data_IF_053501293874
#
_entry.id   IF_053501293874
#
_cell.length_a   1.000
_cell.length_b   1.000
_cell.length_c   1.000
_cell.angle_alpha   90.00
_cell.angle_beta   90.00
_cell.angle_gamma   90.00
#
_symmetry.space_group_name_H-M   'P 1'
#
loop_
_entity.id
_entity.type
_entity.pdbx_description
1 polymer ?
#
# COMPACT_ATOMS: atom_id res chain seq x y z
N UNK A 1 15.34 -15.51 37.46
CA UNK A 1 13.87 -14.40 37.34
C UNK A 1 13.05 -15.71 36.49
N UNK A 2 11.78 -14.97 36.74
CA UNK A 2 11.18 -16.01 36.13
C UNK A 2 10.82 -14.86 34.27
N UNK A 3 10.42 -15.50 33.75
CA UNK A 3 9.53 -14.91 32.44
C UNK A 3 8.09 -14.71 32.65
N UNK A 4 7.86 -13.48 32.53
CA UNK A 4 6.18 -13.78 32.75
C UNK A 4 5.58 -12.67 31.46
N UNK A 5 6.25 -12.77 30.29
CA UNK A 5 5.82 -12.49 29.20
C UNK A 5 6.55 -13.11 27.93
N UNK A 6 6.45 -13.63 26.65
CA UNK A 6 6.57 -13.92 25.75
C UNK A 6 5.98 -13.49 24.21
N UNK A 7 6.27 -12.89 23.34
CA UNK A 7 5.86 -11.99 22.54
C UNK A 7 6.53 -12.90 21.10
N UNK A 8 5.77 -12.90 19.90
CA UNK A 8 5.99 -13.50 18.60
C UNK A 8 5.60 -12.59 17.64
N UNK A 9 6.67 -12.34 16.83
CA UNK A 9 5.86 -11.77 15.11
C UNK A 9 6.30 -12.39 13.85
N UNK A 10 4.75 -12.99 13.72
CA UNK A 10 4.70 -13.39 12.68
C UNK A 10 5.03 -12.98 10.71
N UNK A 11 5.17 -13.65 10.04
CA UNK A 11 5.56 -12.96 8.71
C UNK A 11 4.87 -13.95 7.35
N UNK A 12 4.31 -13.34 7.34
CA UNK A 12 3.63 -13.68 5.81
C UNK A 12 4.16 -13.25 4.42
N UNK A 13 4.41 -14.35 3.32
CA UNK A 13 4.68 -14.38 2.06
C UNK A 13 3.90 -15.46 1.60
N UNK A 14 3.11 -15.48 0.44
CA UNK A 14 2.14 -16.16 -0.05
C UNK A 14 2.87 -16.76 -1.75
N UNK A 15 3.54 -15.54 -2.58
CA UNK A 15 4.64 -15.68 -3.40
C UNK A 15 5.66 -14.83 -3.19
N UNK A 16 7.21 -16.04 -3.57
CA UNK A 16 8.24 -15.57 -3.76
C UNK A 16 8.57 -14.34 -4.67
N UNK A 17 10.34 -13.81 -4.75
CA UNK A 17 10.18 -13.00 -6.31
C UNK A 17 10.46 -13.81 -7.53
N UNK A 18 9.76 -14.70 -7.42
CA UNK A 18 9.90 -15.15 -8.96
C UNK A 18 8.00 -15.64 -9.02
N UNK A 19 7.65 -15.26 -7.96
CA UNK A 19 5.82 -15.72 -8.06
C UNK A 19 5.41 -16.80 -8.43
N UNK A 20 6.59 -17.78 -7.26
CA UNK A 20 5.90 -19.35 -7.08
C UNK A 20 5.75 -19.11 -5.51
N UNK A 21 4.62 -19.70 -5.57
CA UNK A 21 4.04 -20.27 -4.01
C UNK A 21 5.08 -20.75 -2.93
N UNK A 22 5.19 -19.96 -2.12
CA UNK A 22 5.66 -20.40 -0.77
C UNK A 22 4.68 -21.35 0.18
N UNK A 23 3.61 -20.78 0.12
CA UNK A 23 2.85 -21.99 1.18
C UNK A 23 0.79 -21.92 0.38
N UNK A 24 0.21 -22.54 0.84
CA UNK A 24 -1.10 -22.84 0.30
C UNK A 24 -2.15 -21.31 0.35
N UNK A 25 -2.37 -21.13 -0.80
CA UNK A 25 -2.42 -19.36 -1.41
C UNK A 25 -4.25 -19.78 -0.72
N UNK A 26 -4.42 -18.13 -0.62
CA UNK A 26 -5.94 -17.93 0.33
C UNK A 26 -6.67 -18.26 -1.59
N UNK A 27 -8.25 -18.69 -1.41
CA UNK A 27 -9.26 -19.09 -2.52
C UNK A 27 -9.17 -17.78 -3.54
N UNK A 28 -9.26 -17.03 -3.05
CA UNK A 28 -9.10 -15.40 -4.63
C UNK A 28 -7.78 -15.28 -5.37
N UNK A 29 -7.27 -16.26 -4.38
CA UNK A 29 -5.59 -15.99 -5.15
C UNK A 29 -5.27 -17.25 -5.66
N UNK A 30 -6.46 -18.17 -6.18
CA UNK A 30 -6.90 -19.10 -6.85
C UNK A 30 -6.99 -18.84 -8.27
N UNK A 31 -7.62 -18.17 -8.23
CA UNK A 31 -8.40 -17.40 -9.74
C UNK A 31 -8.15 -16.12 -10.28
N UNK A 32 -7.45 -16.54 -11.66
CA UNK A 32 -6.46 -15.52 -12.10
C UNK A 32 -7.51 -13.91 -12.28
N UNK A 33 -8.70 -14.31 -12.72
CA UNK A 33 -9.81 -13.16 -12.45
C UNK A 33 -9.92 -12.31 -11.18
N UNK A 34 -9.92 -12.74 -10.46
CA UNK A 34 -9.77 -12.12 -9.02
C UNK A 34 -8.35 -11.42 -8.64
N UNK A 35 -6.91 -11.62 -9.36
CA UNK A 35 -6.11 -11.07 -9.37
C UNK A 35 -5.38 -10.04 -10.64
N UNK A 36 -6.71 -10.43 -11.53
CA UNK A 36 -6.04 -9.03 -12.48
C UNK A 36 -6.51 -7.64 -12.19
N UNK A 37 -7.54 -7.33 -11.68
CA UNK A 37 -7.85 -5.78 -11.20
C UNK A 37 -6.66 -5.43 -10.07
N UNK A 38 -5.97 -6.38 -9.37
CA UNK A 38 -4.81 -5.72 -8.49
C UNK A 38 -3.36 -5.80 -9.07
N UNK A 39 -3.43 -6.78 -10.60
CA UNK A 39 -2.38 -6.37 -11.04
C UNK A 39 -2.43 -4.80 -12.23
N UNK A 40 -3.45 -4.93 -12.49
CA UNK A 40 -3.57 -3.23 -13.12
C UNK A 40 -3.56 -2.25 -12.26
N UNK A 41 -4.07 -2.43 -10.72
CA UNK A 41 -3.81 -1.10 -10.16
C UNK A 41 -2.54 -0.97 -10.08
N UNK A 42 -1.87 -1.45 -9.80
CA UNK A 42 -0.02 -1.78 -9.76
C UNK A 42 0.38 -0.64 -10.53
N UNK A 43 0.20 -1.38 -11.83
CA UNK A 43 1.01 -1.19 -13.11
C UNK A 43 0.11 0.26 -13.47
N UNK A 44 -1.25 0.60 -12.98
CA UNK A 44 -1.46 1.84 -13.42
C UNK A 44 -0.59 3.01 -12.36
N UNK A 45 -0.84 2.40 -11.14
CA UNK A 45 -0.16 3.38 -9.77
C UNK A 45 1.85 3.56 -10.67
N UNK A 46 2.50 2.86 -10.68
CA UNK A 46 3.27 3.01 -11.65
C UNK A 46 3.45 3.70 -13.05
N UNK A 47 2.33 3.66 -13.81
CA UNK A 47 2.29 4.92 -14.47
C UNK A 47 2.18 5.90 -14.66
N UNK A 48 0.98 6.58 -13.75
CA UNK A 48 0.71 7.49 -12.81
C UNK A 48 1.83 7.90 -12.31
N UNK A 49 3.46 7.31 -11.20
CA UNK A 49 4.13 8.15 -10.88
C UNK A 49 5.32 8.37 -12.47
N UNK A 50 5.50 8.15 -13.77
CA UNK A 50 5.84 8.47 -14.07
C UNK A 50 5.47 9.60 -14.96
N UNK A 51 4.30 9.61 -14.91
CA UNK A 51 3.45 10.97 -15.42
C UNK A 51 3.71 12.06 -14.41
N UNK A 52 3.33 11.55 -13.45
CA UNK A 52 3.32 13.00 -12.57
C UNK A 52 4.78 13.95 -12.49
N UNK A 53 5.64 12.30 -12.49
CA UNK A 53 7.44 12.76 -12.33
C UNK A 53 7.70 13.85 -13.75
N UNK A 54 6.87 13.77 -14.96
CA UNK A 54 7.43 14.70 -16.35
C UNK A 54 6.73 15.64 -16.12
N UNK A 55 5.30 15.66 -15.14
CA UNK A 55 4.98 16.91 -15.31
C UNK A 55 5.29 17.60 -14.30
N UNK A 56 5.78 16.89 -13.08
CA UNK A 56 6.60 17.94 -12.21
C UNK A 56 8.29 18.79 -12.71
N UNK A 57 8.50 18.03 -13.46
CA UNK A 57 9.95 18.22 -14.46
C UNK A 57 9.48 19.48 -15.57
N UNK A 58 8.37 19.28 -15.77
CA UNK A 58 7.72 20.74 -16.90
C UNK A 58 7.75 21.38 -16.05
N UNK A 59 7.01 21.84 -14.51
CA UNK A 59 6.57 22.94 -14.44
C UNK A 59 5.28 22.65 -13.87
N UNK A 60 4.58 21.44 -14.16
CA UNK A 60 2.61 21.73 -14.39
C UNK A 60 2.36 21.42 -12.64
N UNK A 61 3.21 20.31 -12.12
CA UNK A 61 2.95 20.31 -10.26
C UNK A 61 4.12 20.66 -9.50
N UNK A 62 3.56 20.71 -8.65
CA UNK A 62 4.81 20.81 -7.17
C UNK A 62 5.66 19.51 -6.85
N UNK A 63 6.32 19.47 -5.87
CA UNK A 63 7.11 17.80 -5.38
C UNK A 63 6.29 17.22 -5.50
N UNK A 64 6.55 15.77 -6.48
CA UNK A 64 5.68 14.60 -5.77
C UNK A 64 6.36 13.54 -4.97
N UNK A 65 5.52 12.42 -4.82
CA UNK A 65 6.40 11.19 -3.76
C UNK A 65 5.77 10.22 -4.65
N UNK A 66 7.01 9.58 -5.39
CA UNK A 66 6.27 8.34 -5.83
C UNK A 66 6.41 7.12 -5.28
N UNK A 67 5.11 6.36 -5.41
CA UNK A 67 5.32 4.70 -5.22
C UNK A 67 6.01 3.71 -5.51
N UNK A 68 7.17 3.86 -6.39
CA UNK A 68 7.43 3.24 -7.13
C UNK A 68 8.43 2.36 -5.88
N UNK A 69 8.20 0.80 -6.40
CA UNK A 69 8.69 -0.59 -5.74
C UNK A 69 7.60 -0.19 -4.63
N UNK A 70 6.74 0.18 -3.99
CA UNK A 70 5.33 -0.06 -3.20
C UNK A 70 4.00 0.22 -3.31
N UNK A 71 3.94 -0.45 -4.53
CA UNK A 71 2.54 -0.37 -5.15
C UNK A 71 1.78 -1.58 -4.84
N UNK A 72 2.44 -2.32 -4.13
CA UNK A 72 1.55 -3.80 -3.97
C UNK A 72 0.65 -3.40 -2.32
N UNK A 73 1.81 -2.59 -1.66
CA UNK A 73 1.14 -2.26 -0.03
C UNK A 73 -0.13 -1.30 -0.21
N UNK A 74 -0.25 -0.34 -1.13
CA UNK A 74 -1.62 0.50 -1.18
C UNK A 74 -2.63 -0.36 -1.95
N UNK A 75 -2.47 -1.18 -2.72
CA UNK A 75 -3.68 -1.46 -3.84
C UNK A 75 -3.88 -3.06 -2.72
N UNK A 76 -2.94 -3.72 -2.21
CA UNK A 76 -3.36 -4.77 -1.17
C UNK A 76 -4.28 -4.54 -0.31
N UNK A 77 -3.74 -3.15 0.30
CA UNK A 77 -4.35 -2.72 1.46
C UNK A 77 -6.31 -1.88 0.98
N UNK A 78 -6.40 -1.05 -0.11
CA UNK A 78 -7.45 -0.76 -0.22
C UNK A 78 -8.36 -1.66 -0.93
N UNK A 79 -7.54 -2.95 -1.15
CA UNK A 79 -8.85 -4.08 -2.08
C UNK A 79 -9.64 -5.20 -1.11
N UNK A 80 -8.84 -4.63 -0.07
CA UNK A 80 -9.35 -4.98 1.46
C UNK A 80 -10.50 -4.58 2.10
N UNK A 81 -10.16 -3.06 1.91
CA UNK A 81 -11.44 -2.08 2.36
C UNK A 81 -12.79 -2.42 1.69
N UNK A 82 -13.54 -2.31 2.95
CA UNK A 82 -14.95 -1.99 2.48
C UNK A 82 -15.53 -0.77 2.19
N UNK A 83 -16.43 -0.43 1.45
CA UNK A 83 -16.42 1.45 1.14
C UNK A 83 -17.00 1.94 1.74
N UNK A 84 -17.46 1.52 2.97
CA UNK A 84 -17.84 1.92 4.49
C UNK A 84 -16.31 2.36 5.17
N UNK A 85 -15.37 1.93 4.81
CA UNK A 85 -13.97 1.88 5.43
C UNK A 85 -12.88 3.45 5.68
N UNK A 86 -12.52 3.64 6.22
CA UNK A 86 -11.85 5.34 6.28
C UNK A 86 -10.82 5.18 6.11
N UNK A 87 -9.73 5.73 4.72
CA UNK A 87 -8.55 5.53 4.69
C UNK A 87 -8.10 7.03 5.29
N UNK A 88 -6.87 6.84 5.79
CA UNK A 88 -6.03 7.96 6.90
C UNK A 88 -4.74 7.75 6.04
N UNK A 89 -4.81 8.33 4.81
CA UNK A 89 -2.88 8.00 3.95
C UNK A 89 -2.07 8.64 4.73
N UNK A 90 -0.87 8.70 4.44
CA UNK A 90 0.34 9.45 3.96
C UNK A 90 0.26 9.91 2.56
N UNK A 91 1.35 10.94 2.49
CA UNK A 91 1.45 11.39 0.92
C UNK A 91 1.84 10.44 -0.09
N UNK A 92 2.28 9.31 0.17
CA UNK A 92 2.76 8.24 -0.53
C UNK A 92 1.67 7.32 -1.03
N UNK A 93 0.62 7.40 -0.72
CA UNK A 93 -0.43 6.34 -0.63
C UNK A 93 -1.15 6.37 -1.60
N UNK A 94 -1.15 7.05 -3.00
CA UNK A 94 -1.87 7.37 -3.68
C UNK A 94 -2.41 6.03 -5.13
N UNK A 95 -1.19 4.80 -4.20
CA UNK A 95 -2.22 3.10 -4.85
C UNK A 95 -3.40 3.06 -4.37
N UNK A 96 -3.33 3.38 -3.01
CA UNK A 96 -4.37 2.84 -2.20
C UNK A 96 -5.76 4.13 -2.65
N UNK A 97 -5.38 5.12 -2.39
CA UNK A 97 -6.45 6.13 -3.11
C UNK A 97 -6.89 5.93 -4.20
N UNK A 98 -6.25 5.59 -5.20
CA UNK A 98 -7.00 5.32 -6.99
C UNK A 98 -7.95 4.03 -6.76
N UNK A 99 -7.69 2.87 -5.49
CA UNK A 99 -8.44 1.88 -5.60
C UNK A 99 -9.70 2.37 -4.54
N UNK A 100 -9.63 3.18 -3.53
CA UNK A 100 -10.50 3.98 -3.25
C UNK A 100 -11.67 5.00 -4.12
N UNK A 101 -10.98 5.14 -5.25
CA UNK A 101 -11.91 5.66 -6.17
C UNK A 101 -11.65 7.16 -6.37
N UNK A 102 -10.11 7.11 -5.60
CA UNK A 102 -10.18 9.17 -6.18
C UNK A 102 -9.36 8.97 -7.32
N UNK A 103 -9.91 10.27 -8.14
CA UNK A 103 -9.62 10.21 -9.76
C UNK A 103 -8.25 10.58 -9.19
N UNK A 104 -7.53 10.36 -10.75
CA UNK A 104 -5.90 10.74 -11.06
C UNK A 104 -6.30 12.42 -11.06
N UNK A 105 -7.29 12.92 -11.41
CA UNK A 105 -7.71 14.47 -11.41
C UNK A 105 -7.60 15.06 -10.41
N UNK A 106 -7.88 14.63 -9.30
CA UNK A 106 -8.27 15.02 -7.69
C UNK A 106 -6.62 15.12 -7.58
N UNK A 107 -5.73 13.62 -7.57
CA UNK A 107 -4.62 13.60 -7.32
C UNK A 107 -3.82 14.25 -7.79
N UNK A 108 -4.01 15.17 -9.39
CA UNK A 108 -2.77 16.25 -9.89
C UNK A 108 -2.91 17.49 -9.41
N UNK A 109 -4.77 17.69 -9.24
CA UNK A 109 -4.93 19.06 -8.35
C UNK A 109 -4.63 19.08 -7.03
N UNK A 110 -4.29 18.17 -6.15
CA UNK A 110 -3.65 18.46 -5.06
C UNK A 110 -2.26 18.35 -5.41
N UNK A 111 -1.68 17.70 -5.97
CA UNK A 111 0.01 17.80 -6.28
C UNK A 111 0.33 19.44 -7.03
N UNK A 112 -0.86 19.63 -7.85
CA UNK A 112 -0.60 21.23 -8.45
C UNK A 112 -1.09 22.12 -7.22
N UNK A 113 -1.52 22.10 -6.30
CA UNK A 113 -1.32 22.84 -5.17
C UNK A 113 -3.03 23.33 -5.43
N UNK A 114 -3.94 22.77 -5.63
CA UNK A 114 -5.28 22.93 -5.52
C UNK A 114 -5.90 21.96 -4.62
N UNK A 115 -6.63 22.96 -3.34
CA UNK A 115 -7.14 22.29 -2.24
C UNK A 115 -8.40 21.22 -2.98
N UNK A 116 -8.82 21.81 -3.82
CA UNK A 116 -9.89 21.08 -4.62
C UNK A 116 -9.64 19.61 -4.76
N UNK A 117 -8.49 19.34 -5.11
CA UNK A 117 -7.99 17.85 -5.29
C UNK A 117 -8.58 17.07 -4.23
N UNK A 118 -8.49 17.54 -2.62
CA UNK A 118 -8.73 16.70 -1.27
C UNK A 118 -10.41 16.53 -1.56
N UNK A 119 -11.22 16.97 -2.24
CA UNK A 119 -12.75 16.88 -2.08
C UNK A 119 -13.22 15.82 -2.79
N UNK A 120 -12.91 14.39 -2.32
CA UNK A 120 -13.00 13.13 -3.31
C UNK A 120 -14.23 12.95 -3.35
N UNK A 121 -14.80 12.77 -4.85
CA UNK A 121 -15.87 12.71 -4.78
C UNK A 121 -17.03 11.29 -4.78
N UNK A 122 -15.48 10.48 -4.77
CA UNK A 122 -16.05 9.01 -4.55
C UNK A 122 -15.86 8.60 -3.58
N UNK A 123 -14.66 8.99 -2.82
CA UNK A 123 -14.47 8.44 -1.07
C UNK A 123 -14.60 9.79 -0.10
N UNK A 124 -16.05 10.39 0.15
CA UNK A 124 -15.73 11.30 0.62
C UNK A 124 -15.59 11.64 2.48
N UNK A 125 -15.50 10.02 2.51
CA UNK A 125 -15.25 9.87 3.87
C UNK A 125 -13.87 9.69 4.32
N UNK A 126 -12.71 9.10 3.81
CA UNK A 126 -11.21 9.23 3.53
C UNK A 126 -10.95 10.70 3.58
N UNK A 127 -9.32 10.09 3.79
CA UNK A 127 -8.66 11.76 4.62
C UNK A 127 -7.21 12.21 3.29
N UNK A 128 -7.52 13.18 3.22
CA UNK A 128 -6.44 13.55 1.94
C UNK A 128 -5.17 13.33 2.98
N UNK A 129 -4.20 13.51 1.95
CA UNK A 129 -2.96 13.12 2.47
C UNK A 129 -2.21 14.28 3.68
N UNK A 130 -1.86 13.38 4.19
CA UNK A 130 -1.13 14.22 6.05
C UNK A 130 0.15 14.01 5.32
N UNK A 131 0.88 15.68 5.21
CA UNK A 131 2.45 15.96 5.35
C UNK A 131 3.06 15.73 6.32
N UNK A 132 2.55 16.36 7.77
CA UNK A 132 3.13 16.24 8.98
C UNK A 132 3.03 14.68 9.37
N UNK A 133 4.58 13.95 8.92
CA UNK A 133 4.73 12.49 9.85
C UNK A 133 4.16 12.56 10.86
N UNK A 134 3.04 11.59 11.09
CA UNK A 134 2.73 10.77 12.25
C UNK A 134 1.46 11.02 12.86
N UNK A 135 1.01 12.25 12.50
CA UNK A 135 -0.18 13.44 12.82
C UNK A 135 -1.30 12.53 12.31
N UNK A 136 -1.19 11.94 11.59
CA UNK A 136 -2.61 10.82 11.00
C UNK A 136 -2.72 9.44 11.82
N UNK A 137 -2.04 9.56 12.62
CA UNK A 137 -2.09 7.83 13.17
C UNK A 137 -2.91 8.70 14.58
N UNK A 138 -2.72 9.49 14.83
CA UNK A 138 -3.62 10.18 15.86
C UNK A 138 -5.36 10.34 15.55
N UNK A 139 -5.52 11.07 14.61
CA UNK A 139 -6.60 11.31 13.94
C UNK A 139 -7.22 10.05 13.57
N UNK A 140 -6.39 9.11 13.01
CA UNK A 140 -6.75 7.59 12.62
C UNK A 140 -7.66 6.97 13.44
N UNK A 141 -6.94 7.13 14.92
CA UNK A 141 -7.44 6.46 16.82
C UNK A 141 -9.00 7.31 16.85
N UNK A 142 -8.54 8.44 16.45
CA UNK A 142 -9.90 9.42 17.10
C UNK A 142 -11.15 8.75 16.07
N UNK A 143 -11.13 8.68 14.69
CA UNK A 143 -12.07 8.29 13.84
C UNK A 143 -12.53 6.65 14.13
N UNK A 144 -11.45 5.90 14.38
CA UNK A 144 -11.69 4.53 15.21
C UNK A 144 -12.68 4.43 16.65
N UNK A 145 -12.33 5.21 16.96
CA UNK A 145 -12.82 5.52 18.36
C UNK A 145 -14.62 5.65 18.44
N UNK A 146 -14.75 6.66 17.25
CA UNK A 146 -16.03 7.30 17.10
C UNK A 146 -17.19 6.54 16.25
N UNK A 147 -16.39 5.56 15.30
CA UNK A 147 -17.18 4.48 14.98
C UNK A 147 -17.17 3.00 16.06
N UNK A 148 -16.25 2.80 17.07
CA UNK A 148 -16.65 2.48 18.04
C UNK A 148 -18.10 2.93 19.05
N UNK A 149 -17.99 4.02 19.53
CA UNK A 149 -18.99 4.61 20.63
C UNK A 149 -20.59 4.93 19.32
N UNK A 150 -20.53 4.98 18.18
CA UNK A 150 -21.33 5.07 17.53
C UNK A 150 -22.45 3.01 17.12
N UNK A 151 -21.08 2.12 17.47
CA UNK A 151 -21.34 1.20 17.07
C UNK A 151 -21.62 0.53 15.63
N UNK A 152 -20.78 1.73 14.88
CA UNK A 152 -20.91 1.22 13.41
C UNK A 152 -19.70 0.08 12.85
N UNK A 153 -20.38 -0.85 11.72
CA UNK A 153 -19.81 -1.92 11.54
C UNK A 153 -18.28 -1.92 10.46
N UNK A 154 -17.75 -0.67 10.83
CA UNK A 154 -16.39 -0.26 9.82
C UNK A 154 -14.98 0.07 10.45
N UNK A 155 -13.84 -0.15 9.91
CA UNK A 155 -12.65 0.52 10.31
C UNK A 155 -12.13 1.66 10.06
N UNK A 156 -11.10 2.24 10.34
CA UNK A 156 -9.97 3.13 9.82
C UNK A 156 -8.41 2.47 9.13
N UNK A 157 -8.02 2.77 8.49
CA UNK A 157 -7.03 2.41 8.49
C UNK A 157 -5.84 3.32 7.30
N UNK A 158 -5.15 3.36 8.44
CA UNK A 158 -3.70 4.41 8.62
C UNK A 158 -2.46 4.07 7.78
N UNK A 159 -2.22 4.52 7.04
CA UNK A 159 -0.62 4.39 6.36
C UNK A 159 0.56 5.33 6.85
N UNK A 160 1.37 4.76 6.53
CA UNK A 160 2.62 5.65 7.13
C UNK A 160 3.87 4.77 6.78
N UNK A 161 4.99 5.81 6.86
CA UNK A 161 6.26 4.52 6.45
C UNK A 161 6.89 4.33 7.83
N UNK A 162 8.17 4.03 7.83
CA UNK A 162 8.85 3.80 8.33
C UNK A 162 9.69 4.32 9.10
N UNK A 163 10.07 5.74 8.83
CA UNK A 163 10.87 6.55 9.55
C UNK A 163 9.08 7.53 10.28
N UNK A 164 8.07 6.85 10.17
CA UNK A 164 7.09 7.68 10.72
C UNK A 164 6.91 7.04 12.35
N UNK A 165 6.81 5.74 11.95
CA UNK A 165 7.50 5.23 13.71
C UNK A 165 8.45 5.53 14.84
N UNK A 166 8.95 7.00 14.45
CA UNK A 166 10.18 7.39 15.61
C UNK A 166 9.11 8.51 15.84
N UNK A 167 8.19 8.72 15.48
CA UNK A 167 7.11 9.92 16.00
C UNK A 167 6.60 9.90 16.98
N UNK A 168 6.18 10.41 18.03
CA UNK A 168 5.53 10.07 19.17
C UNK A 168 3.92 10.39 18.78
N UNK A 169 3.71 10.80 17.84
CA UNK A 169 1.77 10.74 17.32
C UNK A 169 1.62 9.34 17.09
N UNK A 170 2.94 8.38 16.35
CA UNK A 170 2.28 6.72 16.40
C UNK A 170 2.58 5.85 17.59
N UNK A 171 3.23 6.44 18.43
CA UNK A 171 3.07 5.69 19.34
C UNK A 171 1.53 5.73 20.52
N UNK A 172 1.44 7.41 20.27
CA UNK A 172 0.26 7.48 21.36
C UNK A 172 -1.06 7.30 20.63
N UNK A 173 -1.00 7.33 19.08
CA UNK A 173 -2.43 6.82 18.35
C UNK A 173 -2.55 5.44 18.46
N UNK A 174 -1.64 4.74 18.22
CA UNK A 174 -1.33 3.21 18.22
C UNK A 174 -1.79 2.83 19.67
N UNK A 175 -1.21 3.47 21.14
CA UNK A 175 -1.44 3.20 22.27
C UNK A 175 -3.43 3.67 22.90
N UNK A 176 -3.37 4.72 22.30
CA UNK A 176 -4.93 4.92 22.54
C UNK A 176 -6.00 3.74 21.65
N UNK A 177 -5.61 3.33 20.91
CA UNK A 177 -6.47 2.10 20.16
C UNK A 177 -6.35 1.09 20.67
N UNK A 178 -5.31 0.52 21.39
CA UNK A 178 -5.18 -0.43 21.90
C UNK A 178 -6.14 -0.40 23.00
N UNK A 179 -6.05 0.62 24.13
CA UNK A 179 -5.92 0.79 25.44
C UNK A 179 -8.07 1.29 25.09
N UNK A 180 -8.86 1.23 24.00
CA UNK A 180 -9.95 1.83 23.68
C UNK A 180 -10.48 0.53 22.86
N UNK A 181 -9.57 -0.50 22.41
CA UNK A 181 -10.03 -1.43 21.78
C UNK A 181 -10.77 -1.09 20.32
N UNK A 182 -10.75 0.19 20.00
CA UNK A 182 -10.81 0.59 18.40
C UNK A 182 -10.62 -0.19 17.17
N UNK A 183 -11.63 0.09 16.18
CA UNK A 183 -11.48 -0.68 15.13
C UNK A 183 -10.50 0.06 13.95
N UNK A 184 -9.00 -0.29 14.46
CA UNK A 184 -7.94 0.51 13.49
C UNK A 184 -7.00 -0.58 13.29
N UNK A 185 -6.57 -0.48 11.82
CA UNK A 185 -5.60 -0.72 11.25
C UNK A 185 -4.61 -0.18 10.63
N UNK A 186 -3.39 -0.37 11.43
CA UNK A 186 -1.84 0.69 10.97
C UNK A 186 -1.29 -0.15 10.18
N UNK A 187 -0.68 0.36 8.76
CA UNK A 187 -0.22 -0.27 8.18
C UNK A 187 0.93 0.66 8.06
N UNK A 188 2.26 -0.06 7.86
CA UNK A 188 4.03 0.52 8.15
C UNK A 188 4.10 0.10 6.53
N UNK A 189 4.08 0.82 5.88
CA UNK A 189 5.36 0.84 4.82
C UNK A 189 6.61 0.83 5.23
N UNK A 190 7.24 -0.02 5.58
CA UNK A 190 8.47 -0.26 5.75
C UNK A 190 9.34 -0.34 4.82
N UNK A 191 9.23 0.83 3.39
CA UNK A 191 10.48 0.70 2.30
C UNK A 191 12.10 1.19 2.75
N UNK A 192 12.53 0.65 3.87
CA UNK A 192 13.98 1.00 4.23
C UNK A 192 14.48 2.35 3.91
N UNK A 193 13.97 2.86 3.77
CA UNK A 193 14.51 4.77 4.13
C UNK A 193 13.55 5.69 4.06
N UNK A 194 13.53 6.52 5.68
CA UNK A 194 13.36 7.97 5.52
C UNK A 194 14.11 9.04 5.67
N UNK A 195 13.54 9.55 4.00
CA UNK A 195 14.65 10.34 3.01
C UNK A 195 16.20 10.11 3.04
N UNK A 196 17.09 10.40 3.47
CA UNK A 196 18.32 9.83 3.43
C UNK A 196 18.59 8.94 5.07
N UNK A 197 18.10 8.01 5.41
CA UNK A 197 18.17 8.04 6.71
C UNK A 197 17.62 6.03 6.30
N UNK A 198 18.67 5.48 7.10
CA UNK A 198 18.34 4.36 7.08
C UNK A 198 17.43 3.35 7.77
N UNK A 199 16.56 2.27 7.56
CA UNK A 199 15.89 1.79 8.66
C UNK A 199 16.63 0.90 9.92
N UNK A 200 17.91 1.42 9.57
CA UNK A 200 19.08 0.90 10.66
C UNK A 200 19.12 1.65 11.46
N UNK A 201 19.10 3.23 11.50
CA UNK A 201 19.44 4.19 12.27
C UNK A 201 18.00 4.86 12.88
N UNK A 202 16.54 4.31 12.59
CA UNK A 202 15.02 4.78 13.01
C UNK A 202 15.54 3.86 14.47
N UNK A 203 15.76 2.94 14.56
CA UNK A 203 15.51 2.23 15.87
C UNK A 203 16.19 0.79 15.83
N UNK A 204 16.39 0.46 17.54
CA UNK A 204 17.27 -0.92 17.37
C UNK A 204 16.24 -1.86 17.41
N UNK A 205 14.91 -1.80 17.63
CA UNK A 205 13.89 -2.74 16.79
C UNK A 205 14.51 -3.63 15.83
N UNK A 206 13.86 -4.97 15.88
CA UNK A 206 14.30 -5.73 14.77
C UNK A 206 13.45 -5.97 14.19
N UNK A 207 11.73 -5.43 14.50
CA UNK A 207 10.90 -5.25 13.15
C UNK A 207 10.14 -4.01 14.04
N UNK A 208 9.54 -3.42 12.91
CA UNK A 208 8.32 -2.45 13.16
C UNK A 208 7.45 -2.97 14.04
N UNK A 209 6.86 -3.98 13.26
CA UNK A 209 5.85 -4.77 14.00
C UNK A 209 5.97 -5.23 15.25
N UNK A 210 6.86 -4.98 15.81
CA UNK A 210 6.99 -5.07 17.66
C UNK A 210 7.10 -4.27 17.94
N UNK A 211 6.63 -3.16 17.68
CA UNK A 211 5.93 -2.02 18.40
C UNK A 211 4.58 -1.68 19.06
N UNK A 212 3.71 -2.92 18.16
CA UNK A 212 2.66 -3.24 18.60
C UNK A 212 2.74 -3.87 20.30
N UNK A 213 3.58 -4.39 20.45
CA UNK A 213 3.10 -5.17 21.88
C UNK A 213 3.31 -4.16 22.82
N UNK A 214 4.24 -2.94 22.88
CA UNK A 214 4.17 -1.40 23.59
C UNK A 214 2.54 -0.99 24.07
N UNK A 215 1.44 -1.51 22.91
CA UNK A 215 0.14 -0.99 22.97
C UNK A 215 -0.77 -1.79 23.19
N UNK A 216 -0.03 -3.72 23.34
CA UNK A 216 -0.88 -4.40 23.47
C UNK A 216 -1.69 -4.52 22.39
N UNK A 217 -1.32 -4.73 21.46
CA UNK A 217 -2.23 -5.18 20.09
C UNK A 217 -1.16 -5.90 19.04
N UNK A 218 -2.00 -7.03 18.48
CA UNK A 218 -1.40 -7.45 17.72
C UNK A 218 -0.15 -6.72 16.30
N UNK A 219 0.88 -7.30 16.39
CA UNK A 219 1.60 -7.03 15.55
C UNK A 219 2.04 -7.94 13.93
N UNK A 220 1.65 -8.06 13.35
CA UNK A 220 2.34 -8.57 12.31
C UNK A 220 3.21 -8.43 10.95
N UNK A 221 3.79 -9.25 10.74
CA UNK A 221 4.57 -8.80 9.34
C UNK A 221 4.72 -9.67 7.84
N UNK A 222 4.95 -8.82 6.94
CA UNK A 222 3.95 -9.32 5.68
C UNK A 222 5.15 -8.73 4.68
N UNK A 223 5.35 -9.75 3.40
CA UNK A 223 6.26 -9.35 2.27
C UNK A 223 5.02 -8.13 1.70
N UNK A 224 5.88 -6.86 1.74
CA UNK A 224 5.15 -5.85 0.85
C UNK A 224 4.96 -5.54 -0.30
N UNK A 225 5.81 -6.77 -1.28
CA UNK A 225 5.86 -6.51 -2.71
C UNK A 225 5.02 -7.97 -3.31
N UNK A 226 4.68 -8.69 -2.29
CA UNK A 226 3.42 -9.85 -2.25
C UNK A 226 2.07 -9.05 -2.19
N UNK A 227 1.03 -8.87 -3.29
CA UNK A 227 -0.02 -8.24 -3.01
C UNK A 227 -0.84 -9.26 -2.61
N UNK A 228 -0.58 -10.80 -3.00
CA UNK A 228 -1.65 -11.54 -2.09
C UNK A 228 -1.28 -11.68 -0.15
N UNK A 229 -0.40 -11.82 -0.44
CA UNK A 229 -0.28 -11.57 1.41
C UNK A 229 -0.50 -10.42 1.96
N UNK A 230 -0.38 -9.23 1.26
CA UNK A 230 -0.58 -7.97 1.77
C UNK A 230 -1.86 -7.86 2.05
N UNK A 231 -3.19 -8.39 0.81
CA UNK A 231 -4.51 -7.79 0.82
C UNK A 231 -5.10 -9.04 1.89
N UNK A 232 -4.02 -10.16 2.01
CA UNK A 232 -4.91 -11.65 3.00
C UNK A 232 -4.99 -10.58 4.30
N UNK A 233 -3.44 -10.33 4.77
CA UNK A 233 -3.20 -9.81 6.46
C UNK A 233 -4.21 -8.93 6.53
N UNK A 234 -4.45 -7.55 5.23
CA UNK A 234 -5.26 -6.74 5.32
C UNK A 234 -6.32 -7.40 5.95
N UNK A 235 -7.19 -8.06 5.13
CA UNK A 235 -8.73 -8.32 4.91
C UNK A 235 -8.78 -9.24 6.63
N UNK A 236 -7.91 -9.92 6.82
CA UNK A 236 -7.64 -10.88 7.87
C UNK A 236 -7.90 -9.85 9.76
N UNK A 237 -7.03 -8.81 9.41
CA UNK A 237 -7.08 -7.15 10.32
C UNK A 237 -8.05 -6.50 10.57
N UNK A 238 -8.68 -6.46 9.55
CA UNK A 238 -9.63 -5.58 9.22
C UNK A 238 -11.42 -6.00 9.90
N UNK A 239 -11.52 -7.57 9.51
CA UNK A 239 -12.45 -8.28 9.85
C UNK A 239 -11.77 -8.51 11.60
N UNK A 240 -11.17 -8.81 12.47
CA UNK A 240 -10.89 -8.55 13.58
C UNK A 240 -11.26 -6.87 14.18
N UNK A 241 -10.71 -6.01 13.58
CA UNK A 241 -11.07 -4.69 13.85
C UNK A 241 -12.79 -4.59 13.93
N UNK A 242 -13.75 -5.10 12.42
CA UNK A 242 -14.75 -4.30 12.40
C UNK A 242 -15.72 -5.47 13.58
N UNK A 243 -15.51 -6.96 13.97
CA UNK A 243 -16.10 -7.69 14.92
C UNK A 243 -15.63 -7.27 16.28
N UNK A 244 -14.97 -6.55 16.53
CA UNK A 244 -14.53 -6.29 17.90
C UNK A 244 -13.15 -6.50 18.88
N UNK A 245 -12.30 -6.86 17.81
CA UNK A 245 -10.99 -7.53 18.11
C UNK A 245 -10.18 -6.32 18.56
N UNK A 246 -10.46 -5.25 18.21
CA UNK A 246 -9.50 -3.80 18.53
C UNK A 246 -8.47 -3.75 17.25
N UNK A 247 -7.26 -3.18 17.71
CA UNK A 247 -6.45 -2.62 16.84
C UNK A 247 -5.73 -3.94 16.15
N UNK A 248 -4.84 -3.11 15.08
CA UNK A 248 -3.77 -4.39 14.59
C UNK A 248 -2.63 -3.56 14.28
N UNK A 249 -1.42 -3.30 13.99
CA UNK A 249 -0.44 -3.19 12.93
C UNK A 249 0.18 -4.54 12.18
N UNK A 250 0.61 -3.65 11.09
CA UNK A 250 0.78 -4.46 10.31
C UNK A 250 2.43 -3.95 9.30
N UNK A 251 3.02 -4.65 9.49
CA UNK A 251 4.52 -4.01 9.17
C UNK A 251 4.67 -4.84 7.72
N UNK A 252 4.80 -3.80 6.08
CA UNK A 252 4.83 -4.08 5.33
C UNK A 252 6.39 -4.07 4.78
N UNK A 253 6.84 -5.00 4.54
CA UNK A 253 8.67 -4.72 4.20
C UNK A 253 8.60 -4.82 2.47
N UNK A 254 8.86 -3.52 2.32
CA UNK A 254 9.29 -3.09 0.66
C UNK A 254 10.36 -2.38 0.53
N UNK A 255 10.47 -2.19 -0.41
CA UNK A 255 11.69 -0.81 -0.79
C UNK A 255 11.31 0.19 -2.00
N UNK A 256 11.70 1.39 -1.26
CA UNK A 256 11.50 2.37 -2.09
C UNK A 256 12.37 2.53 -3.49
N UNK A 257 12.56 2.19 -4.53
CA UNK A 257 12.98 1.87 -5.60
C UNK A 257 13.55 3.28 -6.35
N UNK A 258 12.59 4.69 -6.06
CA UNK A 258 12.79 5.98 -6.48
C UNK A 258 13.49 6.78 -5.67
N UNK A 259 14.16 7.85 -5.40
CA UNK A 259 13.74 8.96 -4.70
C UNK A 259 12.94 9.53 -3.31
N UNK A 260 12.93 10.13 -2.71
CA UNK A 260 12.60 10.33 -1.62
C UNK A 260 11.56 11.10 -2.38
N UNK A 261 11.69 12.37 -2.95
CA UNK A 261 10.47 12.68 -4.05
C UNK A 261 11.10 13.62 -5.17
N UNK A 262 10.45 14.28 -6.15
CA UNK A 262 11.02 14.76 -6.94
C UNK A 262 12.49 16.15 -6.86
N UNK A 263 12.18 16.41 -5.31
CA UNK A 263 13.38 17.48 -4.83
C UNK A 263 14.50 16.39 -3.96
N UNK A 264 14.68 15.23 -4.30
CA UNK A 264 15.71 14.46 -3.22
C UNK A 264 16.81 14.12 -4.56
N UNK A 265 18.14 13.81 -4.35
CA UNK A 265 18.47 13.02 -5.35
C UNK A 265 19.22 11.61 -4.18
N UNK A 266 18.63 10.11 -4.24
CA UNK A 266 19.07 9.06 -3.85
C UNK A 266 20.21 8.65 -3.85
N UNK A 267 21.01 8.81 -4.77
CA UNK A 267 22.44 8.59 -5.06
C UNK A 267 23.50 9.22 -4.41
N UNK A 268 23.13 9.97 -3.64
CA UNK A 268 24.37 10.62 -2.58
C UNK A 268 24.27 9.83 -1.32
N UNK A 269 23.38 8.75 -0.72
CA UNK A 269 23.42 8.39 0.37
C UNK A 269 22.76 6.91 0.26
N UNK A 270 22.67 5.92 -0.89
CA UNK A 270 21.99 5.15 -1.37
C UNK A 270 23.29 4.03 -2.42
N UNK A 271 23.47 2.57 -2.18
CA UNK A 271 23.78 2.12 -3.22
C UNK A 271 23.28 1.72 -4.17
N UNK A 272 23.78 2.50 -5.79
CA UNK A 272 22.70 1.92 -6.86
C UNK A 272 23.16 0.47 -6.79
N UNK A 273 23.98 -0.42 -6.59
CA UNK A 273 23.60 -2.02 -6.57
C UNK A 273 22.82 -2.55 -5.62
N UNK A 274 22.56 -1.85 -4.59
CA UNK A 274 21.54 -2.34 -3.40
C UNK A 274 20.17 -2.00 -4.36
N UNK A 275 19.61 -0.84 -4.76
CA UNK A 275 18.51 -0.90 -5.71
C UNK A 275 18.92 -1.59 -6.80
N UNK A 276 19.62 -2.02 -7.54
CA UNK A 276 19.49 -2.88 -8.83
C UNK A 276 19.04 -4.14 -7.89
N UNK A 277 19.64 -4.99 -6.81
CA UNK A 277 18.76 -6.46 -6.48
C UNK A 277 17.48 -6.09 -6.30
N UNK A 278 17.12 -5.02 -5.23
CA UNK A 278 15.88 -4.33 -4.95
C UNK A 278 14.76 -4.65 -6.22
N UNK A 279 14.99 -4.47 -7.57
CA UNK A 279 14.44 -4.36 -8.41
C UNK A 279 13.92 -5.93 -8.89
N UNK A 280 14.87 -6.97 -8.47
CA UNK A 280 14.62 -8.26 -8.75
C UNK A 280 13.18 -8.97 -7.77
N UNK A 281 13.02 -8.34 -6.44
CA UNK A 281 12.00 -8.54 -5.89
C UNK A 281 10.61 -7.45 -5.57
N UNK A 282 10.87 -6.76 -6.56
CA UNK A 282 9.56 -5.68 -7.12
C UNK A 282 7.89 -6.42 -7.06
N UNK A 283 6.95 -5.90 -6.84
CA UNK A 283 5.78 -6.46 -6.84
C UNK A 283 4.97 -6.72 -8.30
N UNK A 284 4.87 -6.03 -9.45
CA UNK A 284 4.76 -5.99 -10.58
C UNK A 284 5.05 -7.20 -11.00
N UNK A 285 6.57 -7.54 -11.21
CA UNK A 285 6.80 -8.50 -11.79
C UNK A 285 6.73 -10.00 -10.96
N UNK A 286 6.82 -9.57 -9.82
CA UNK A 286 5.85 -10.54 -9.05
C UNK A 286 4.87 -11.49 -9.24
N UNK A 287 3.93 -10.36 -9.49
CA UNK A 287 2.59 -10.83 -10.18
C UNK A 287 2.27 -11.88 -11.13
N UNK A 288 2.69 -10.69 -12.13
CA UNK A 288 2.73 -10.85 -13.65
C UNK A 288 3.24 -12.22 -13.75
N UNK A 289 4.22 -13.22 -13.32
CA UNK A 289 5.19 -14.08 -13.31
C UNK A 289 3.91 -14.99 -12.77
N UNK A 290 3.05 -15.10 -11.33
CA UNK A 290 2.29 -16.22 -11.35
C UNK A 290 1.07 -16.20 -12.07
N UNK A 291 0.97 -14.89 -12.82
CA UNK A 291 -0.99 -14.72 -13.60
C UNK A 291 -1.20 -16.05 -14.77
N UNK A 292 0.21 -16.42 -15.38
CA UNK A 292 -0.08 -17.24 -16.41
C UNK A 292 -0.31 -19.06 -16.04
N UNK A 293 0.71 -18.88 -14.11
CA UNK A 293 0.82 -20.08 -13.73
C UNK A 293 -0.43 -20.75 -13.37
N UNK A 294 -1.12 -19.68 -12.52
CA UNK A 294 -2.28 -19.97 -12.18
C UNK A 294 -3.59 -20.16 -13.33
N UNK A 295 -4.24 -21.47 -13.20
CA UNK A 295 -5.33 -21.83 -13.89
C UNK A 295 -6.69 -22.19 -12.98
N UNK A 296 -7.69 -21.96 -13.47
CA UNK A 296 -8.65 -22.44 -12.59
C UNK A 296 -8.82 -23.89 -12.87
N UNK A 297 -9.06 -24.36 -11.93
CA UNK A 297 -9.30 -26.04 -12.10
C UNK A 297 -10.59 -26.22 -12.51
N UNK A 298 -10.09 -27.13 -13.57
CA UNK A 298 -11.42 -27.35 -14.60
C UNK A 298 -11.79 -28.91 -14.09
N UNK A 299 -13.40 -29.17 -13.44
CA UNK A 299 -13.86 -30.14 -13.20
C UNK A 299 -13.11 -31.26 -11.91
N UNK A 300 -13.30 -31.26 -10.86
CA UNK A 300 -13.53 -32.13 -9.87
C UNK A 300 -14.25 -33.17 -9.96
N UNK A 301 -13.70 -34.06 -10.41
CA UNK A 301 -13.98 -35.54 -10.65
C UNK A 301 -13.55 -35.94 -10.04
N UNK A 302 -14.39 -36.68 -9.02
CA UNK A 302 -14.17 -37.83 -7.23
C UNK A 302 -12.20 -38.15 -7.90
N UNK A 303 -11.63 -38.20 -6.93
CA UNK A 303 -10.52 -39.45 -6.10
C UNK A 303 -10.18 -38.84 -5.20
N UNK A 304 -10.21 -39.57 -3.70
CA UNK A 304 -9.40 -39.85 -2.91
C UNK A 304 -8.17 -39.45 -2.49
N UNK A 305 -7.90 -38.99 -1.48
CA UNK A 305 -6.37 -39.43 -1.20
C UNK A 305 -5.15 -38.06 -0.45
N UNK A 306 -4.83 -38.09 1.16
CA UNK A 306 -3.95 -37.07 1.18
C UNK A 306 -3.04 -36.70 0.73
N UNK A 307 -2.46 -35.78 0.16
CA UNK A 307 -1.47 -34.72 -0.01
C UNK A 307 -2.01 -32.91 -0.50
N UNK A 308 -1.46 -32.08 0.33
CA UNK A 308 -1.73 -31.10 0.10
C UNK A 308 -1.85 -30.35 -1.20
N UNK A 309 -2.60 -29.52 -1.66
CA UNK A 309 -3.36 -28.96 -2.83
C UNK A 309 -2.58 -27.94 -2.98
N UNK A 310 -1.32 -28.05 -4.08
CA UNK A 310 0.09 -26.97 -4.14
C UNK A 310 -0.64 -26.94 -5.93
N UNK A 311 -1.52 -25.98 -6.30
CA UNK A 311 -2.20 -25.71 -7.08
C UNK A 311 -1.75 -27.13 -8.94
N UNK A 312 -3.00 -28.08 -8.39
CA UNK A 312 -2.71 -28.79 -9.56
C UNK A 312 -3.16 -28.38 -11.38
N UNK A 313 -1.87 -28.55 -12.11
CA UNK A 313 -1.66 -28.65 -13.20
C UNK A 313 -1.23 -27.35 -14.31
N UNK A 314 0.26 -27.63 -14.13
CA UNK A 314 0.91 -26.84 -15.64
C UNK A 314 0.52 -27.77 -16.84
N UNK A 315 -0.72 -27.24 -17.55
CA UNK A 315 -0.67 -26.75 -19.02
C UNK A 315 -2.42 -26.40 -19.36
N UNK A 316 -2.62 -25.27 -19.44
CA UNK A 316 -3.51 -24.46 -20.00
C UNK A 316 -3.56 -22.92 -19.60
N UNK A 317 -2.79 -22.26 -20.56
CA UNK A 317 -2.95 -20.56 -20.66
C UNK A 317 -3.87 -20.03 -20.35
N UNK A 318 -4.64 -18.93 -19.72
CA UNK A 318 -5.47 -18.69 -19.55
C UNK A 318 -5.79 -17.27 -20.93
N UNK A 319 -6.53 -17.57 -22.39
CA UNK A 319 -6.43 -16.61 -23.19
C UNK A 319 -6.79 -15.33 -22.80
N UNK A 320 -7.55 -15.02 -22.21
CA UNK A 320 -7.49 -13.86 -21.53
C UNK A 320 -6.66 -13.15 -21.06
N UNK A 321 -6.06 -13.43 -19.85
CA UNK A 321 -4.77 -12.48 -19.27
C UNK A 321 -3.53 -12.96 -20.22
N UNK A 322 -3.19 -13.57 -21.39
CA UNK A 322 -2.28 -13.86 -22.11
C UNK A 322 -2.41 -12.51 -22.79
N UNK A 323 -4.09 -12.62 -23.57
CA UNK A 323 -4.18 -11.24 -24.35
C UNK A 323 -4.11 -10.07 -24.15
N UNK A 324 -4.49 -9.55 -22.96
CA UNK A 324 -4.44 -8.47 -22.08
C UNK A 324 -2.66 -7.96 -21.77
N UNK A 325 -2.20 -9.38 -21.50
CA UNK A 325 -0.83 -8.63 -21.01
C UNK A 325 -0.13 -8.65 -22.60
N UNK A 326 -0.58 -8.97 -23.52
CA UNK A 326 0.18 -9.13 -24.72
C UNK A 326 -0.05 -7.48 -25.20
N UNK A 327 -1.16 -7.06 -25.00
CA UNK A 327 -2.05 -5.82 -25.27
C UNK A 327 -1.01 -4.96 -24.39
N UNK A 328 -0.61 -4.80 -23.38
CA UNK A 328 0.10 -4.02 -22.67
C UNK A 328 1.18 -3.43 -22.94
N UNK A 329 2.24 -4.92 -23.25
CA UNK A 329 3.03 -4.59 -23.64
C UNK A 329 3.87 -4.64 -25.19
N UNK A 330 2.73 -4.86 -25.73
CA UNK A 330 2.97 -4.20 -27.50
C UNK A 330 3.39 -2.31 -27.72
N UNK A 331 3.99 -2.11 -28.11
CA UNK A 331 4.33 -0.79 -28.65
C UNK A 331 3.04 0.12 -28.63
N UNK A 332 3.67 1.14 -28.22
CA UNK A 332 2.76 2.32 -27.43
C UNK A 332 1.91 2.96 -28.46
N UNK A 333 0.71 2.49 -28.33
CA UNK A 333 -0.28 3.29 -29.55
C UNK A 333 -0.34 4.89 -28.89
N UNK A 334 -0.58 5.34 -29.74
CA UNK A 334 -0.15 6.81 -29.26
C UNK A 334 -1.62 7.37 -29.20
N UNK A 335 -2.30 6.81 -28.29
CA UNK A 335 -3.70 7.39 -27.76
C UNK A 335 -2.91 8.38 -26.77
N UNK A 336 -3.36 9.46 -27.59
CA UNK A 336 -3.43 10.68 -26.17
C UNK A 336 -4.97 10.78 -25.67
N UNK A 337 -4.50 10.64 -24.16
CA UNK A 337 -5.73 11.00 -23.80
C UNK A 337 -5.95 12.49 -23.54
N UNK A 338 -7.16 13.14 -24.20
CA UNK A 338 -7.67 14.25 -23.42
C UNK A 338 -8.07 15.12 -22.56
N UNK A 339 -6.14 15.35 -22.22
CA UNK A 339 -6.77 16.31 -21.13
C UNK A 339 -6.63 17.73 -21.96
N UNK A 340 -7.42 18.47 -22.06
CA UNK A 340 -7.50 19.95 -22.41
C UNK A 340 -6.95 20.75 -20.89
N UNK A 341 -6.31 20.89 -20.56
CA UNK A 341 -5.89 22.27 -19.70
C UNK A 341 -6.72 23.07 -19.80
N UNK A 342 -7.77 23.64 -18.75
CA UNK A 342 -7.95 25.42 -19.29
C UNK A 342 -7.17 26.08 -18.41
N UNK A 343 -5.88 26.33 -19.04
CA UNK A 343 -4.43 27.28 -18.16
C UNK A 343 -5.12 28.61 -18.66
N UNK A 344 -6.14 28.73 -17.12
CA UNK A 344 -6.30 30.20 -16.80
C UNK A 344 -6.59 30.58 -15.59
N UNK A 345 -5.32 30.07 -14.78
CA UNK A 345 -5.40 31.13 -13.25
C UNK A 345 -3.85 30.82 -12.77
N UNK A 346 -3.31 31.21 -13.10
CA UNK A 346 -1.86 30.99 -12.19
C UNK A 346 -2.33 32.00 -11.12
N UNK A 347 -2.99 31.30 -10.01
CA UNK A 347 -2.66 32.08 -8.83
C UNK A 347 -1.01 31.88 -8.38
N UNK A 348 -0.38 33.10 -8.46
CA UNK A 348 1.27 33.40 -8.18
C UNK A 348 0.66 33.86 -6.59
N UNK A 349 0.63 33.11 -5.67
CA UNK A 349 0.89 33.55 -4.10
C UNK A 349 2.69 34.31 -4.20
N UNK A 350 2.15 35.51 -4.33
CA UNK A 350 3.77 36.27 -4.20
C UNK A 350 3.64 37.12 -2.80
N UNK A 351 3.63 36.18 -1.85
CA UNK A 351 4.78 36.74 -0.33
C UNK A 351 5.64 37.31 -0.94
N UNK A 352 5.52 38.41 -1.37
CA UNK A 352 6.57 39.38 -1.04
C UNK A 352 6.67 40.06 0.05
N UNK A 353 7.26 39.79 1.33
CA UNK A 353 7.39 40.57 2.76
C UNK A 353 8.18 41.42 2.18
N UNK A 354 7.48 42.88 2.20
CA UNK A 354 8.44 44.39 2.42
C UNK A 354 9.06 44.54 3.76
N UNK A 355 9.67 44.63 3.77
CA UNK A 355 11.44 45.78 4.96
C UNK A 355 12.32 45.29 3.85
#
# INVERSE_FOLDING_TARGET
MATVATFDIEYTQFLDPQGEPTQALPAFALDPEALLPLYRAMVLTRQFDLKAIALQRTGQIGTFASALGQEAVGVGVASAMRAQDVLVPSYRDHAAQFQRGVSMTESLLYWGGDERGNAFAAAPHDFANCVPIGNQVCHAAGIAYAMKLRREPRAAVCLLGDGGTSKGDFYEGMNMAGAWQAPLVLVVNNNQWAISMPRSQQTAARTLAQKAIAAGIPGLQVDGNDVVAVRQVTLDALERARTGGGATLIEAITYRLGDHTTADDASRYRDSEQVKQHWLLEPVARLRNYLPACQPAQGAGSATGNRAALCPGRRGQSERARSWLKSIWSKPSTRRWPMRWNTTRAWCCSARTSA
#
